data_IF_926611879251
#
_entry.id   IF_926611879251
#
_cell.length_a   1.000
_cell.length_b   1.000
_cell.length_c   1.000
_cell.angle_alpha   90.00
_cell.angle_beta   90.00
_cell.angle_gamma   90.00
#
_symmetry.space_group_name_H-M   'P 1'
#
loop_
_entity.id
_entity.type
_entity.pdbx_description
1 polymer ?
#
# COMPACT_ATOMS: atom_id res chain seq x y z
N UNK A 1 -49.38 38.26 45.45
CA UNK A 1 -48.73 37.39 46.86
C UNK A 1 -47.48 37.15 45.71
N UNK A 2 -46.62 37.28 45.90
CA UNK A 2 -45.41 36.88 44.99
C UNK A 2 -44.16 36.91 45.64
N UNK A 3 -44.16 35.81 46.22
CA UNK A 3 -42.63 35.58 46.73
C UNK A 3 -41.67 34.29 46.32
N UNK A 4 -39.91 35.09 46.26
CA UNK A 4 -39.08 35.03 45.71
C UNK A 4 -38.46 33.28 45.84
N UNK A 5 -38.11 32.63 45.07
CA UNK A 5 -37.28 31.11 45.10
C UNK A 5 -36.10 31.68 44.19
N UNK A 6 -35.29 32.32 45.13
CA UNK A 6 -33.42 32.29 44.37
C UNK A 6 -32.36 32.51 45.52
N UNK A 7 -32.29 31.28 45.99
CA UNK A 7 -31.06 31.72 46.88
C UNK A 7 -30.72 29.83 47.27
N UNK A 8 -30.30 28.83 45.91
CA UNK A 8 -29.59 27.98 46.56
C UNK A 8 -28.60 27.37 45.65
N UNK A 9 -27.76 27.98 44.56
CA UNK A 9 -26.99 28.34 43.48
C UNK A 9 -25.39 28.31 43.68
N UNK A 10 -25.52 29.20 44.97
CA UNK A 10 -24.44 29.34 44.76
C UNK A 10 -23.23 28.87 45.80
N UNK A 11 -23.83 28.21 46.60
CA UNK A 11 -22.85 27.26 47.99
C UNK A 11 -21.89 25.85 46.72
N UNK A 12 -22.82 25.42 46.38
CA UNK A 12 -21.86 24.01 45.50
C UNK A 12 -21.08 24.27 44.24
N UNK A 13 -20.54 25.63 43.95
CA UNK A 13 -19.96 25.70 43.15
C UNK A 13 -18.29 26.31 43.41
N UNK A 14 -18.32 26.82 45.12
CA UNK A 14 -17.01 26.96 45.50
C UNK A 14 -16.60 25.62 46.21
N UNK A 15 -17.06 24.41 46.30
CA UNK A 15 -16.88 23.05 47.16
C UNK A 15 -15.72 22.35 45.59
N UNK A 16 -15.98 22.92 44.80
CA UNK A 16 -15.80 22.06 43.81
C UNK A 16 -14.29 22.77 43.08
N UNK A 17 -13.91 24.06 43.16
CA UNK A 17 -13.10 24.91 42.95
C UNK A 17 -11.39 24.00 43.57
N UNK A 18 -11.51 23.81 44.72
CA UNK A 18 -10.31 23.74 45.91
C UNK A 18 -10.18 22.05 45.72
N UNK A 19 -10.40 21.43 44.63
CA UNK A 19 -10.08 19.93 44.53
C UNK A 19 -8.96 19.59 42.69
N UNK A 20 -9.11 20.69 42.18
CA UNK A 20 -8.27 20.80 41.14
C UNK A 20 -7.02 21.00 41.46
N UNK A 21 -6.01 20.99 42.34
CA UNK A 21 -4.65 21.09 42.82
C UNK A 21 -4.30 19.48 43.14
N UNK A 22 -4.93 18.41 42.91
CA UNK A 22 -4.20 17.61 43.42
C UNK A 22 -3.57 16.58 41.76
N UNK A 23 -1.64 16.83 42.36
CA UNK A 23 -0.53 16.59 41.05
C UNK A 23 -1.76 15.05 40.85
N UNK A 24 -1.53 14.87 39.69
CA UNK A 24 -2.17 13.58 39.23
C UNK A 24 -1.08 12.52 39.53
N UNK A 25 -1.42 12.09 40.58
CA UNK A 25 -0.51 10.17 40.71
C UNK A 25 -0.27 9.83 39.67
N UNK A 26 1.35 9.91 39.79
CA UNK A 26 2.09 9.63 38.04
C UNK A 26 1.38 7.88 38.21
N UNK A 27 1.09 8.00 36.55
CA UNK A 27 0.63 6.82 36.16
C UNK A 27 1.56 6.07 36.22
N UNK A 28 1.21 4.91 36.54
CA UNK A 28 2.77 3.50 36.49
C UNK A 28 3.02 3.67 35.28
N UNK A 29 4.52 3.82 35.11
CA UNK A 29 5.14 4.45 33.76
C UNK A 29 5.18 2.34 33.20
N UNK A 30 4.18 2.48 32.16
CA UNK A 30 4.02 1.65 31.19
C UNK A 30 5.32 1.44 29.99
N UNK A 31 6.31 0.22 30.64
CA UNK A 31 7.29 0.26 29.78
C UNK A 31 7.21 -0.07 28.59
N UNK A 32 7.44 0.85 27.89
CA UNK A 32 7.05 1.13 26.54
C UNK A 32 7.53 -0.24 25.45
N UNK A 33 6.92 -0.92 24.93
CA UNK A 33 6.80 -2.05 24.16
C UNK A 33 7.98 -1.92 23.65
N UNK A 34 8.97 -2.25 23.28
CA UNK A 34 10.25 -2.21 22.57
C UNK A 34 9.60 -3.35 21.22
N UNK A 35 10.43 -2.96 19.96
CA UNK A 35 10.08 -3.98 18.37
C UNK A 35 11.37 -3.87 17.92
N UNK A 36 12.12 -5.27 17.53
CA UNK A 36 13.41 -5.37 16.75
C UNK A 36 13.10 -5.58 15.15
N UNK A 37 13.84 -5.13 14.98
CA UNK A 37 13.51 -4.97 12.97
C UNK A 37 14.90 -5.01 12.85
N UNK A 38 15.19 -5.58 10.96
CA UNK A 38 16.15 -5.72 10.91
C UNK A 38 15.86 -4.63 9.43
N UNK A 39 16.82 -4.34 9.07
CA UNK A 39 16.94 -3.31 7.78
C UNK A 39 18.38 -3.93 7.25
N UNK A 40 18.15 -3.88 5.36
CA UNK A 40 19.29 -4.35 4.91
C UNK A 40 19.79 -3.31 4.27
N UNK A 41 21.15 -2.63 4.92
CA UNK A 41 22.00 -1.16 4.64
C UNK A 41 23.21 -1.81 4.04
N UNK A 42 23.40 -1.89 2.85
CA UNK A 42 24.89 -1.94 2.43
C UNK A 42 25.73 -1.22 3.51
N UNK A 43 26.64 -1.56 4.00
CA UNK A 43 27.85 -1.29 4.80
C UNK A 43 28.53 -0.24 4.29
N UNK A 44 28.73 -0.16 2.58
CA UNK A 44 29.25 1.03 2.41
C UNK A 44 28.69 2.55 2.14
N UNK A 45 26.96 2.50 2.23
CA UNK A 45 26.51 3.37 1.86
C UNK A 45 26.19 3.71 3.62
N UNK A 46 26.19 3.28 4.35
CA UNK A 46 25.97 3.73 6.02
C UNK A 46 27.47 4.50 6.33
N UNK A 47 28.79 4.24 5.39
CA UNK A 47 29.78 5.01 6.01
C UNK A 47 29.72 6.34 5.14
N UNK A 48 29.23 6.33 3.78
CA UNK A 48 29.22 7.26 2.74
C UNK A 48 27.97 8.97 3.80
N UNK A 49 27.14 8.48 4.31
CA UNK A 49 26.36 8.85 5.11
C UNK A 49 26.88 9.22 6.77
N UNK A 50 27.83 8.79 7.39
CA UNK A 50 28.61 9.02 8.80
C UNK A 50 28.75 10.92 8.13
N UNK A 51 28.37 11.83 8.72
CA UNK A 51 28.73 13.13 8.17
C UNK A 51 30.32 12.91 8.94
N UNK A 52 31.07 13.48 7.49
CA UNK A 52 32.52 13.61 7.70
C UNK A 52 32.42 15.06 8.39
N UNK A 53 32.76 14.81 10.33
CA UNK A 53 32.60 15.67 10.80
C UNK A 53 34.00 17.03 10.49
N UNK A 54 33.88 17.86 9.89
CA UNK A 54 34.72 18.70 8.99
C UNK A 54 36.09 19.17 9.49
N UNK A 55 36.77 18.34 8.50
CA UNK A 55 38.40 19.30 8.25
C UNK A 55 38.99 19.43 9.49
N UNK A 56 38.28 19.37 10.87
CA UNK A 56 39.51 19.26 11.41
C UNK A 56 40.06 17.76 12.26
N UNK A 57 41.53 17.17 11.90
CA UNK A 57 42.37 16.64 12.45
C UNK A 57 42.43 16.87 14.12
N UNK A 58 40.96 16.40 14.46
CA UNK A 58 40.71 16.00 15.70
C UNK A 58 40.72 14.52 15.68
N UNK A 59 41.95 13.74 16.44
CA UNK A 59 42.20 12.17 16.45
C UNK A 59 40.81 11.40 16.76
N UNK A 60 40.36 12.41 16.89
CA UNK A 60 38.68 11.80 17.40
C UNK A 60 37.46 11.33 16.23
N UNK A 61 37.74 11.35 15.20
CA UNK A 61 36.91 10.39 14.03
C UNK A 61 35.99 9.22 14.90
N UNK A 62 34.98 9.65 14.41
CA UNK A 62 33.74 9.02 15.47
C UNK A 62 33.57 7.41 14.80
N UNK A 63 34.49 6.93 15.61
CA UNK A 63 35.05 5.17 15.56
C UNK A 63 33.67 4.65 16.22
N UNK A 64 33.29 4.48 15.15
CA UNK A 64 32.09 3.15 15.53
C UNK A 64 32.82 2.15 15.93
N UNK A 65 31.75 2.04 18.16
CA UNK A 65 31.74 1.42 18.87
C UNK A 65 31.99 0.23 18.26
N UNK A 66 33.05 -0.80 18.09
CA UNK A 66 33.08 -2.30 17.66
C UNK A 66 32.75 -2.91 18.99
N UNK A 67 31.70 -3.60 18.59
CA UNK A 67 31.43 -5.09 19.64
C UNK A 67 32.22 -5.63 19.68
N UNK A 68 32.22 -6.61 20.65
CA UNK A 68 33.14 -8.21 20.72
C UNK A 68 32.57 -8.83 19.06
N UNK A 69 33.37 -9.75 19.02
CA UNK A 69 33.19 -10.50 17.43
C UNK A 69 31.74 -11.85 17.82
N UNK A 70 30.99 -11.94 17.37
CA UNK A 70 29.84 -12.83 17.61
C UNK A 70 30.74 -14.60 17.04
N UNK A 71 30.42 -15.80 17.48
CA UNK A 71 31.40 -16.69 17.58
C UNK A 71 31.43 -17.05 15.91
N UNK A 72 31.13 -16.31 14.63
CA UNK A 72 31.00 -16.87 13.05
C UNK A 72 32.08 -16.40 13.25
N UNK A 73 32.47 -15.39 13.62
CA UNK A 73 33.51 -14.04 12.98
C UNK A 73 32.95 -13.26 12.50
N UNK A 74 31.53 -13.09 12.63
CA UNK A 74 30.72 -11.29 11.93
C UNK A 74 31.36 -10.36 12.63
N UNK A 75 31.80 -9.13 12.08
CA UNK A 75 32.19 -7.81 12.77
C UNK A 75 30.93 -6.79 13.22
N UNK A 76 30.63 -6.36 14.30
CA UNK A 76 29.74 -5.68 14.72
C UNK A 76 30.00 -4.41 15.07
N UNK A 77 29.09 -3.69 14.64
CA UNK A 77 29.23 -1.88 15.06
C UNK A 77 27.70 -1.55 16.09
N UNK A 78 28.09 -0.80 17.22
CA UNK A 78 27.43 0.01 17.31
C UNK A 78 27.01 1.44 17.05
N UNK A 79 25.95 1.10 16.66
CA UNK A 79 25.71 2.55 15.26
C UNK A 79 24.73 3.28 16.14
N UNK A 80 24.27 3.55 17.30
CA UNK A 80 23.17 4.03 18.17
C UNK A 80 23.37 5.25 18.20
N UNK A 81 24.59 6.09 18.21
CA UNK A 81 25.18 7.56 17.99
C UNK A 81 24.63 8.34 16.99
N UNK A 82 25.08 7.20 15.80
CA UNK A 82 24.06 7.64 14.12
C UNK A 82 22.72 8.05 14.46
N UNK A 83 22.28 7.40 14.99
CA UNK A 83 21.00 6.91 15.14
C UNK A 83 20.26 8.38 15.85
N UNK A 84 21.17 8.81 16.94
CA UNK A 84 20.74 9.68 17.73
C UNK A 84 20.64 11.20 16.86
N UNK A 85 21.92 11.35 16.40
CA UNK A 85 22.24 11.98 15.46
C UNK A 85 21.27 12.71 14.56
N UNK A 86 20.36 11.97 13.95
CA UNK A 86 19.36 12.16 13.38
C UNK A 86 18.12 12.12 13.78
N UNK A 87 17.92 12.33 14.69
CA UNK A 87 17.07 12.44 15.85
C UNK A 87 16.21 11.18 16.60
N UNK A 88 16.89 9.63 16.36
CA UNK A 88 16.28 8.73 16.95
C UNK A 88 16.26 9.14 18.37
N UNK A 89 15.20 9.14 19.49
CA UNK A 89 15.65 9.30 21.13
C UNK A 89 15.87 7.57 21.29
N UNK A 90 16.90 7.76 22.46
CA UNK A 90 17.34 6.50 22.89
C UNK A 90 16.79 5.97 24.05
N UNK A 91 15.06 5.23 24.27
CA UNK A 91 15.02 5.06 25.23
C UNK A 91 15.83 3.33 26.24
N UNK A 92 15.57 3.24 27.68
CA UNK A 92 16.02 2.29 28.11
C UNK A 92 16.07 0.82 27.75
N UNK A 93 17.01 -0.28 26.94
CA UNK A 93 16.53 -1.31 25.97
C UNK A 93 17.08 -1.21 24.63
N UNK A 94 17.65 0.15 24.44
CA UNK A 94 17.10 0.74 23.08
C UNK A 94 18.63 0.07 22.40
N UNK A 95 18.75 -0.58 21.28
CA UNK A 95 19.65 -0.86 20.71
C UNK A 95 19.98 -0.64 19.16
N UNK A 96 21.11 -0.58 18.40
CA UNK A 96 21.43 -0.46 17.06
C UNK A 96 22.54 -1.14 16.40
N UNK A 97 22.63 -2.10 15.89
CA UNK A 97 23.85 -3.13 15.97
C UNK A 97 24.07 -3.18 14.26
N UNK A 98 25.04 -2.86 13.45
CA UNK A 98 25.17 -2.98 11.83
C UNK A 98 25.98 -4.43 12.29
N UNK A 99 25.69 -4.73 11.07
CA UNK A 99 26.46 -6.44 10.90
C UNK A 99 27.01 -5.96 9.74
N UNK A 100 28.26 -5.92 9.24
CA UNK A 100 29.40 -5.85 8.27
C UNK A 100 29.10 -6.53 7.05
N UNK A 101 29.34 -7.90 7.20
CA UNK A 101 29.01 -8.91 6.60
C UNK A 101 27.96 -9.17 5.62
N UNK A 102 27.10 -9.02 6.83
CA UNK A 102 25.57 -9.57 6.16
C UNK A 102 24.94 -8.36 5.44
N UNK A 103 25.48 -7.33 5.86
CA UNK A 103 25.01 -5.52 5.26
C UNK A 103 23.45 -5.42 6.71
N UNK A 104 23.64 -5.60 7.04
CA UNK A 104 21.95 -6.04 8.25
C UNK A 104 22.09 -4.50 9.41
N UNK A 105 21.21 -3.75 9.36
CA UNK A 105 21.26 -2.83 10.51
C UNK A 105 19.99 -3.45 11.09
N UNK A 106 20.40 -4.14 13.15
CA UNK A 106 19.18 -4.61 13.64
C UNK A 106 19.11 -3.38 14.83
N UNK A 107 17.86 -3.11 14.65
CA UNK A 107 17.44 -2.03 15.95
C UNK A 107 16.41 -2.30 16.57
N UNK A 108 16.46 -2.02 17.65
CA UNK A 108 15.71 -2.98 18.98
C UNK A 108 15.38 -1.37 19.47
N UNK A 109 14.05 -0.63 19.30
CA UNK A 109 13.46 0.70 19.91
C UNK A 109 12.41 0.84 19.92
N UNK A 110 11.55 1.91 20.21
CA UNK A 110 10.17 1.85 20.42
C UNK A 110 9.08 1.68 18.66
N UNK A 111 7.50 1.45 18.92
CA UNK A 111 7.25 1.37 17.54
C UNK A 111 7.54 2.64 16.59
N UNK A 112 6.60 3.94 17.76
CA UNK A 112 6.96 5.01 16.79
C UNK A 112 8.74 5.53 16.46
N UNK A 113 9.42 4.99 17.14
CA UNK A 113 10.97 5.18 16.86
C UNK A 113 11.42 4.25 15.45
N UNK A 114 10.85 2.96 15.29
CA UNK A 114 11.06 2.42 14.15
C UNK A 114 10.69 3.34 12.86
N UNK A 115 9.68 3.93 12.91
CA UNK A 115 9.34 4.17 11.80
C UNK A 115 9.86 5.72 11.42
N UNK A 116 10.82 6.64 12.29
CA UNK A 116 11.72 7.24 12.08
C UNK A 116 12.68 6.44 11.41
N UNK A 117 13.56 5.36 12.03
CA UNK A 117 14.73 4.26 12.03
C UNK A 117 14.57 4.35 10.12
N UNK A 118 13.49 3.73 9.75
CA UNK A 118 13.01 3.29 8.29
C UNK A 118 12.87 4.28 7.55
N UNK A 119 12.67 5.29 7.60
CA UNK A 119 12.40 6.74 7.24
C UNK A 119 14.20 7.48 6.85
N UNK A 120 14.90 7.40 7.56
CA UNK A 120 16.13 7.70 8.04
C UNK A 120 17.36 6.28 6.98
N UNK A 121 16.84 5.35 6.75
CA UNK A 121 17.70 4.33 6.15
C UNK A 121 17.04 4.29 4.65
N UNK A 122 15.80 4.73 4.90
CA UNK A 122 15.56 4.48 2.97
C UNK A 122 15.96 6.51 2.39
N UNK A 123 15.92 6.83 3.23
CA UNK A 123 16.20 8.16 2.50
C UNK A 123 17.65 8.38 2.44
N UNK A 124 18.80 8.13 3.48
CA UNK A 124 19.78 8.07 3.87
C UNK A 124 20.73 7.51 3.01
N UNK A 125 20.41 6.18 3.58
CA UNK A 125 21.54 4.83 3.11
C UNK A 125 21.36 4.16 1.69
N UNK A 126 20.24 5.10 1.09
CA UNK A 126 19.63 4.79 -0.07
C UNK A 126 18.61 3.43 -0.46
N UNK A 127 18.70 2.44 0.63
CA UNK A 127 18.09 1.21 0.97
C UNK A 127 16.87 1.16 0.88
N UNK A 128 16.28 1.78 -0.55
CA UNK A 128 14.79 1.20 -0.80
C UNK A 128 14.42 0.06 -0.56
N UNK A 129 13.57 -0.23 0.03
CA UNK A 129 13.08 -1.14 0.02
C UNK A 129 12.47 -2.05 -1.61
N UNK A 130 14.00 -3.51 -1.53
CA UNK A 130 13.86 -4.17 -2.61
C UNK A 130 13.10 -3.87 -3.79
N UNK A 131 13.29 -3.13 -4.91
CA UNK A 131 12.15 -2.53 -5.74
C UNK A 131 10.90 -3.93 -5.45
N UNK A 132 9.94 -3.99 -5.36
CA UNK A 132 8.95 -4.76 -5.54
C UNK A 132 8.21 -4.65 -6.75
N UNK A 133 8.05 -5.56 -7.72
CA UNK A 133 7.19 -5.39 -8.37
C UNK A 133 6.10 -5.29 -8.33
N UNK A 134 4.91 -4.53 -8.12
CA UNK A 134 3.24 -4.94 -8.02
C UNK A 134 2.75 -5.49 -9.35
N UNK A 135 2.26 -6.91 -9.29
CA UNK A 135 1.49 -6.98 -10.17
C UNK A 135 -0.20 -6.91 -10.24
N UNK A 136 -0.44 -6.36 -10.75
CA UNK A 136 -2.12 -6.07 -11.22
C UNK A 136 -2.92 -6.35 -12.56
N UNK A 137 -4.12 -6.96 -11.85
CA UNK A 137 -4.98 -7.66 -12.87
C UNK A 137 -6.00 -6.78 -12.64
N UNK A 138 -7.02 -6.56 -13.73
CA UNK A 138 -8.32 -6.32 -13.94
C UNK A 138 -8.68 -6.90 -14.73
N UNK A 139 -10.00 -7.36 -14.02
CA UNK A 139 -10.99 -8.36 -15.34
C UNK A 139 -12.06 -8.23 -14.86
N UNK A 140 -13.05 -7.63 -16.25
CA UNK A 140 -14.52 -7.75 -16.36
C UNK A 140 -15.06 -8.65 -16.50
N UNK A 141 -16.20 -8.97 -15.62
CA UNK A 141 -17.12 -10.18 -15.50
C UNK A 141 -18.33 -9.80 -15.96
N UNK A 142 -19.31 -10.82 -16.81
CA UNK A 142 -20.40 -10.66 -16.69
C UNK A 142 -21.06 -12.40 -16.33
N UNK A 143 -22.24 -11.92 -15.57
CA UNK A 143 -22.95 -12.73 -14.81
C UNK A 143 -24.75 -12.78 -15.02
N UNK A 144 -25.47 -14.04 -14.72
CA UNK A 144 -26.69 -13.78 -14.21
C UNK A 144 -27.18 -14.17 -12.87
N UNK A 145 -28.21 -13.19 -12.58
CA UNK A 145 -27.96 -13.14 -11.15
C UNK A 145 -30.03 -12.98 -10.82
N UNK A 146 -30.41 -13.32 -9.64
CA UNK A 146 -31.72 -13.38 -9.49
C UNK A 146 -32.16 -12.00 -9.40
N UNK A 147 -32.78 -11.22 -10.02
CA UNK A 147 -33.93 -9.81 -10.20
C UNK A 147 -34.12 -9.55 -8.80
N UNK A 148 -34.32 -10.21 -7.62
CA UNK A 148 -34.70 -9.85 -6.43
C UNK A 148 -33.41 -10.43 -5.36
N UNK A 149 -32.49 -10.90 -5.87
CA UNK A 149 -31.58 -11.35 -4.77
C UNK A 149 -30.79 -9.52 -4.76
N UNK A 150 -30.90 -9.66 -3.32
CA UNK A 150 -30.86 -8.81 -2.45
C UNK A 150 -29.79 -7.68 -2.89
N UNK A 151 -29.92 -6.40 -3.03
CA UNK A 151 -29.08 -6.09 -3.62
C UNK A 151 -28.03 -5.25 -2.86
N UNK A 152 -28.99 -5.09 -1.91
CA UNK A 152 -27.60 -4.90 -0.38
C UNK A 152 -26.51 -5.89 -0.49
N UNK A 153 -26.45 -6.96 -0.75
CA UNK A 153 -25.26 -7.77 -0.39
C UNK A 153 -24.33 -7.33 -1.81
N UNK A 154 -23.77 -6.26 -1.46
CA UNK A 154 -22.38 -5.83 -2.15
C UNK A 154 -21.16 -7.36 -2.08
N UNK A 155 -21.33 -7.86 -3.05
CA UNK A 155 -19.73 -9.09 -3.31
C UNK A 155 -18.02 -8.32 -3.01
N UNK A 156 -17.33 -8.77 -2.58
CA UNK A 156 -16.39 -8.26 -1.99
C UNK A 156 -15.20 -8.69 -2.83
N UNK A 157 -15.22 -10.28 -3.05
CA UNK A 157 -14.37 -11.07 -3.16
C UNK A 157 -14.92 -12.07 -4.14
N UNK A 158 -13.80 -12.10 -5.41
CA UNK A 158 -14.35 -12.91 -6.47
C UNK A 158 -14.78 -14.87 -5.88
N UNK A 159 -14.38 -14.99 -4.57
CA UNK A 159 -15.20 -16.44 -4.33
C UNK A 159 -16.36 -16.34 -4.74
N UNK A 160 -17.03 -14.89 -3.36
CA UNK A 160 -18.26 -14.85 -3.52
C UNK A 160 -19.05 -14.66 -4.87
N UNK A 161 -18.27 -14.16 -5.97
CA UNK A 161 -18.99 -13.96 -7.42
C UNK A 161 -19.21 -15.06 -7.38
N UNK A 162 -17.88 -15.99 -7.65
CA UNK A 162 -18.38 -17.48 -7.95
C UNK A 162 -19.63 -17.98 -7.64
N UNK A 163 -19.43 -17.82 -6.26
CA UNK A 163 -20.54 -18.52 -5.78
C UNK A 163 -22.20 -18.06 -5.74
N UNK A 164 -22.27 -16.94 -6.55
CA UNK A 164 -23.44 -16.05 -6.83
C UNK A 164 -23.53 -16.60 -8.12
N UNK A 165 -22.52 -16.16 -9.09
CA UNK A 165 -22.52 -16.43 -10.42
C UNK A 165 -22.86 -17.99 -10.71
N UNK A 166 -21.99 -19.16 -10.22
CA UNK A 166 -22.00 -20.25 -10.33
C UNK A 166 -21.67 -20.10 -12.02
N UNK A 167 -22.43 -20.80 -12.43
CA UNK A 167 -22.24 -21.46 -14.24
C UNK A 167 -21.98 -20.37 -15.18
N UNK A 168 -22.59 -19.09 -14.34
CA UNK A 168 -23.09 -18.05 -15.56
C UNK A 168 -21.90 -17.01 -15.99
N UNK A 169 -20.66 -17.30 -14.89
CA UNK A 169 -19.75 -16.44 -15.27
C UNK A 169 -19.13 -15.87 -16.20
N UNK A 170 -18.92 -14.94 -17.54
CA UNK A 170 -18.19 -15.18 -18.19
C UNK A 170 -17.13 -14.07 -18.31
N UNK A 171 -16.36 -14.31 -18.62
CA UNK A 171 -14.95 -12.99 -18.93
C UNK A 171 -15.55 -12.23 -20.29
N UNK A 172 -15.52 -10.77 -19.85
CA UNK A 172 -15.43 -9.77 -20.81
C UNK A 172 -14.42 -9.30 -21.48
N UNK A 173 -13.37 -9.15 -20.05
CA UNK A 173 -12.61 -7.81 -20.70
C UNK A 173 -11.04 -8.28 -19.82
N UNK A 174 -9.91 -8.35 -20.05
CA UNK A 174 -8.58 -8.51 -18.69
C UNK A 174 -7.86 -7.47 -19.51
N UNK A 175 -6.72 -7.07 -18.64
CA UNK A 175 -6.16 -6.47 -18.08
C UNK A 175 -4.78 -6.85 -17.23
N UNK A 176 -3.70 -6.89 -17.45
CA UNK A 176 -2.26 -6.99 -16.66
C UNK A 176 -1.20 -6.13 -16.86
N UNK A 177 -1.09 -5.53 -15.73
CA UNK A 177 -0.22 -4.77 -15.28
C UNK A 177 1.08 -4.74 -14.38
N UNK A 178 2.68 -4.89 -14.53
CA UNK A 178 3.59 -5.16 -14.09
C UNK A 178 4.46 -3.55 -13.63
N UNK A 179 3.92 -3.07 -12.40
CA UNK A 179 4.92 -1.88 -12.02
C UNK A 179 5.84 -1.94 -10.57
N UNK A 180 6.28 -1.07 -10.52
CA UNK A 180 7.06 -0.67 -9.04
C UNK A 180 6.31 -0.12 -8.85
N UNK A 181 5.93 -0.30 -7.01
CA UNK A 181 5.36 1.05 -6.11
C UNK A 181 5.53 2.28 -6.24
N UNK A 182 4.78 3.55 -6.31
CA UNK A 182 4.88 4.71 -6.50
C UNK A 182 4.89 5.01 -8.30
N UNK A 183 5.36 3.85 -9.32
CA UNK A 183 4.82 4.54 -10.33
C UNK A 183 3.75 3.99 -11.18
N UNK A 184 3.46 4.92 -11.69
CA UNK A 184 1.72 4.82 -12.66
C UNK A 184 2.50 4.05 -13.83
N UNK A 185 1.51 3.20 -14.27
CA UNK A 185 1.26 2.48 -15.25
C UNK A 185 0.00 2.48 -16.38
N UNK A 186 0.29 2.06 -17.16
CA UNK A 186 -1.30 1.80 -18.47
C UNK A 186 -1.21 0.76 -19.16
N UNK A 187 -2.08 0.13 -19.39
CA UNK A 187 -2.34 -1.34 -20.59
C UNK A 187 -3.56 -1.02 -21.58
N UNK A 188 -3.48 -0.91 -22.75
CA UNK A 188 -4.74 -0.57 -23.55
C UNK A 188 -4.76 -1.68 -24.57
N UNK A 189 -5.81 -2.46 -24.21
CA UNK A 189 -6.51 -3.31 -25.93
C UNK A 189 -7.40 -2.80 -26.56
N UNK A 190 -6.90 -2.70 -27.85
CA UNK A 190 -8.35 -2.42 -28.59
C UNK A 190 -8.51 -3.88 -29.59
N UNK A 191 -9.54 -3.39 -29.56
CA UNK A 191 -10.52 -4.79 -30.63
C UNK A 191 -10.14 -3.50 -32.28
N UNK A 192 -9.89 -4.84 -33.22
CA UNK A 192 -10.15 -4.54 -34.31
C UNK A 192 -11.29 -3.94 -34.61
N UNK A 193 -11.97 -3.07 -34.65
CA UNK A 193 -13.23 -2.61 -35.61
C UNK A 193 -13.37 -4.09 -37.16
N UNK A 194 -14.16 -4.52 -37.04
CA UNK A 194 -13.74 -5.69 -37.80
C UNK A 194 -14.77 -4.94 -38.84
N UNK A 195 -14.03 -4.57 -40.43
CA UNK A 195 -14.14 -3.67 -41.54
C UNK A 195 -15.32 -2.87 -41.60
N UNK A 196 -15.94 -2.41 -40.63
CA UNK A 196 -17.01 -1.26 -42.01
C UNK A 196 -16.35 -0.93 -42.88
N UNK A 197 -16.77 -1.70 -43.75
CA UNK A 197 -16.38 -1.34 -45.69
C UNK A 197 -16.32 0.12 -45.09
N UNK A 198 -15.06 0.98 -46.22
CA UNK A 198 -14.74 1.91 -45.95
C UNK A 198 -15.90 2.79 -46.87
N UNK A 199 -16.74 3.42 -46.06
CA UNK A 199 -18.00 3.98 -46.34
C UNK A 199 -17.03 5.24 -47.39
N UNK A 200 -17.34 5.33 -48.68
CA UNK A 200 -16.92 6.25 -49.45
C UNK A 200 -16.52 7.59 -48.61
N UNK A 201 -15.67 8.57 -48.05
CA UNK A 201 -15.01 9.56 -47.48
C UNK A 201 -16.11 10.30 -48.31
N UNK A 202 -17.30 11.42 -47.51
CA UNK A 202 -17.74 12.52 -47.87
C UNK A 202 -16.49 13.81 -47.55
N UNK A 203 -16.32 13.70 -49.15
CA UNK A 203 -15.33 15.13 -49.45
C UNK A 203 -15.64 16.24 -48.34
N UNK A 204 -15.51 16.10 -46.68
CA UNK A 204 -15.42 17.58 -46.25
C UNK A 204 -14.39 18.42 -46.56
N UNK A 205 -14.40 19.88 -46.87
CA UNK A 205 -13.73 21.25 -47.23
C UNK A 205 -13.14 21.12 -45.51
N UNK A 206 -12.12 21.74 -45.90
CA UNK A 206 -10.59 21.64 -44.74
C UNK A 206 -11.74 23.39 -43.73
N UNK A 207 -12.28 23.14 -42.79
CA UNK A 207 -12.81 23.90 -41.75
C UNK A 207 -11.43 24.13 -40.87
N UNK A 208 -10.76 25.03 -40.61
CA UNK A 208 -9.57 25.88 -39.80
C UNK A 208 -10.07 25.70 -38.49
N UNK A 209 -10.19 25.02 -37.63
CA UNK A 209 -11.01 24.58 -36.34
C UNK A 209 -9.65 24.76 -35.55
N UNK A 210 -9.45 25.65 -34.23
CA UNK A 210 -8.90 25.71 -33.55
C UNK A 210 -8.18 24.63 -32.02
N UNK A 211 -7.04 24.22 -31.67
CA UNK A 211 -6.39 23.18 -31.36
C UNK A 211 -6.96 23.60 -30.09
N UNK A 212 -7.92 22.79 -29.69
CA UNK A 212 -8.55 22.33 -27.97
C UNK A 212 -7.38 21.51 -27.75
N UNK A 213 -6.35 22.60 -26.71
CA UNK A 213 -5.46 21.75 -25.84
C UNK A 213 -6.25 21.66 -24.44
N UNK A 214 -6.73 20.34 -24.70
CA UNK A 214 -7.23 19.25 -23.53
C UNK A 214 -6.54 18.12 -23.52
N UNK A 215 -5.11 17.85 -22.90
CA UNK A 215 -4.42 17.10 -22.84
C UNK A 215 -5.04 15.48 -23.03
N UNK A 216 -4.75 14.78 -24.05
CA UNK A 216 -5.46 13.39 -24.35
C UNK A 216 -4.94 12.85 -23.26
N UNK A 217 -5.41 12.72 -22.42
CA UNK A 217 -6.38 11.25 -21.67
C UNK A 217 -6.10 10.11 -22.29
N UNK A 218 -4.92 9.59 -22.22
CA UNK A 218 -4.56 8.15 -23.17
C UNK A 218 -5.62 7.05 -22.96
N UNK A 219 -6.69 7.53 -23.66
CA UNK A 219 -8.33 6.85 -23.27
C UNK A 219 -8.42 5.88 -24.64
N UNK A 220 -9.42 5.14 -25.10
CA UNK A 220 -10.10 4.06 -25.59
C UNK A 220 -10.09 5.23 -26.64
N UNK A 221 -10.57 6.61 -26.51
CA UNK A 221 -10.80 7.49 -28.03
C UNK A 221 -12.00 7.04 -28.75
N UNK A 222 -12.79 6.35 -28.18
CA UNK A 222 -14.16 6.18 -29.03
C UNK A 222 -14.08 4.45 -29.70
N UNK A 223 -12.96 3.90 -29.66
CA UNK A 223 -12.60 2.55 -30.14
C UNK A 223 -13.11 1.74 -29.15
N UNK A 224 -13.84 0.45 -29.63
CA UNK A 224 -13.47 -0.93 -28.65
C UNK A 224 -12.62 -0.72 -27.98
N UNK A 225 -12.53 -1.80 -26.88
CA UNK A 225 -11.52 -2.22 -26.19
C UNK A 225 -11.49 -2.24 -24.88
N UNK A 226 -10.28 -2.35 -24.03
CA UNK A 226 -10.44 -1.94 -22.57
C UNK A 226 -9.06 -0.83 -22.65
N UNK A 227 -9.25 -0.53 -21.39
CA UNK A 227 -7.77 0.94 -20.65
C UNK A 227 -7.83 0.67 -19.54
N UNK A 228 -6.86 0.52 -18.59
CA UNK A 228 -6.64 0.21 -17.11
C UNK A 228 -5.15 1.18 -17.26
N UNK A 229 -5.33 2.17 -16.23
CA UNK A 229 -4.74 2.45 -15.05
C UNK A 229 -4.47 2.47 -14.03
N UNK A 230 -3.15 2.08 -13.55
CA UNK A 230 -3.26 1.66 -12.11
C UNK A 230 -1.64 2.36 -11.84
N UNK A 231 -1.65 2.92 -10.46
CA UNK A 231 -0.18 3.73 -9.45
C UNK A 231 -0.30 2.67 -8.25
N UNK A 232 0.03 2.18 -8.04
CA UNK A 232 -0.15 0.98 -6.71
C UNK A 232 1.40 1.71 -6.00
N UNK A 233 1.15 1.60 -4.59
CA UNK A 233 2.01 1.84 -3.44
C UNK A 233 1.78 1.12 -2.14
N UNK A 234 3.16 0.34 -2.03
CA UNK A 234 3.29 -0.28 -0.81
C UNK A 234 2.98 0.06 0.64
N UNK A 235 2.43 -0.57 1.27
CA UNK A 235 2.56 0.32 2.66
C UNK A 235 3.93 -0.36 3.33
N UNK A 236 4.46 0.36 5.09
CA UNK A 236 5.05 0.02 5.00
C UNK A 236 5.47 -1.38 5.45
N UNK A 237 4.27 -2.02 5.89
CA UNK A 237 4.35 -3.69 6.23
C UNK A 237 4.65 -3.95 5.37
N UNK A 238 4.64 -3.57 3.71
CA UNK A 238 4.98 -4.85 2.59
C UNK A 238 3.80 -5.95 2.31
N UNK A 239 2.71 -5.55 3.28
CA UNK A 239 1.89 -7.04 2.91
C UNK A 239 0.35 -5.54 2.60
N UNK A 240 -0.11 -4.31 2.58
CA UNK A 240 -0.83 -3.80 2.27
C UNK A 240 -0.40 -2.53 0.50
N UNK A 241 -1.41 -2.89 -0.14
CA UNK A 241 -0.83 -2.09 -1.28
C UNK A 241 -2.16 -0.96 -1.92
N UNK A 242 -2.00 0.38 -1.61
CA UNK A 242 -2.61 1.24 -2.02
C UNK A 242 -2.99 1.28 -3.65
N UNK A 243 -3.84 1.63 -4.13
CA UNK A 243 -3.91 2.00 -5.56
C UNK A 243 -4.59 2.94 -5.84
N UNK A 244 -4.53 3.50 -6.79
CA UNK A 244 -5.09 4.63 -7.82
C UNK A 244 -5.55 3.57 -8.57
N UNK A 245 -6.69 3.53 -9.05
CA UNK A 245 -6.86 2.87 -10.50
C UNK A 245 -8.42 3.78 -11.22
N UNK A 246 -8.29 3.30 -12.77
CA UNK A 246 -8.84 4.11 -13.78
C UNK A 246 -9.41 2.91 -14.97
N UNK A 247 -10.30 2.31 -14.61
CA UNK A 247 -10.52 0.99 -15.67
C UNK A 247 -11.38 1.36 -16.72
N UNK A 248 -11.45 1.67 -18.52
CA UNK A 248 -12.56 1.61 -18.95
C UNK A 248 -12.45 0.18 -20.07
N UNK A 249 -13.91 -0.11 -20.11
CA UNK A 249 -14.14 -0.82 -21.39
C UNK A 249 -15.20 -0.32 -21.89
N UNK A 250 -14.96 -0.81 -23.17
CA UNK A 250 -16.12 -0.69 -24.45
C UNK A 250 -16.30 -2.21 -25.08
N UNK A 251 -17.08 -2.42 -25.16
CA UNK A 251 -17.52 -3.95 -25.59
C UNK A 251 -18.79 -3.72 -26.37
N UNK A 252 -18.70 -4.82 -27.81
CA UNK A 252 -19.84 -4.94 -28.42
C UNK A 252 -20.62 -5.61 -27.57
N UNK A 253 -21.72 -4.84 -27.56
CA UNK A 253 -23.43 -5.07 -27.01
C UNK A 253 -23.93 -6.45 -27.78
N UNK A 254 -24.38 -7.41 -26.94
CA UNK A 254 -24.44 -9.01 -27.18
C UNK A 254 -25.77 -9.08 -27.83
N UNK A 255 -25.68 -8.54 -28.96
CA UNK A 255 -27.22 -8.42 -30.58
C UNK A 255 -27.81 -7.01 -30.73
N UNK A 256 -27.17 -5.68 -29.80
CA UNK A 256 -27.67 -4.42 -29.55
C UNK A 256 -26.49 -3.97 -30.71
N UNK A 257 -27.35 -2.85 -31.00
CA UNK A 257 -26.61 -2.10 -32.08
C UNK A 257 -25.76 -0.86 -31.01
N UNK A 258 -25.79 -0.61 -29.99
CA UNK A 258 -25.33 0.13 -29.00
C UNK A 258 -23.94 -0.67 -28.50
N UNK A 259 -23.28 -0.22 -28.00
CA UNK A 259 -21.45 -0.46 -27.94
C UNK A 259 -21.88 -0.64 -26.12
N UNK A 260 -21.78 -1.49 -24.85
CA UNK A 260 -21.44 -1.66 -23.61
C UNK A 260 -20.02 -0.90 -23.13
N UNK A 261 -20.63 0.09 -22.64
CA UNK A 261 -19.71 1.14 -21.97
C UNK A 261 -19.30 1.11 -20.25
N UNK A 262 -17.97 0.68 -19.89
CA UNK A 262 -17.91 0.49 -18.42
C UNK A 262 -16.91 1.62 -18.27
N UNK A 263 -16.89 2.43 -17.23
CA UNK A 263 -15.82 3.24 -16.51
C UNK A 263 -15.76 3.25 -14.85
N UNK A 264 -14.55 2.95 -14.47
CA UNK A 264 -14.59 3.12 -13.31
C UNK A 264 -13.00 3.48 -12.76
N UNK A 265 -13.28 4.78 -11.59
CA UNK A 265 -12.19 5.49 -11.11
C UNK A 265 -12.25 5.44 -9.75
N UNK A 266 -11.38 4.27 -9.07
CA UNK A 266 -11.63 4.72 -7.74
C UNK A 266 -10.13 4.41 -6.94
N UNK A 267 -10.28 4.40 -5.69
CA UNK A 267 -8.62 4.56 -4.88
C UNK A 267 -8.78 2.69 -3.72
N UNK A 268 -8.51 1.59 -3.69
CA UNK A 268 -8.36 0.85 -3.15
C UNK A 268 -7.14 0.67 -2.21
N UNK A 269 -7.53 0.09 -0.99
CA UNK A 269 -6.32 -0.79 -0.06
C UNK A 269 -6.62 -1.89 -0.23
N UNK A 270 -5.93 -2.79 -0.90
CA UNK A 270 -5.40 -4.21 -0.88
C UNK A 270 -4.67 -4.92 -0.11
N UNK A 271 -5.31 -5.92 0.43
CA UNK A 271 -3.59 -6.71 1.23
C UNK A 271 -2.97 -8.07 -0.15
N UNK A 272 -1.87 -8.16 -0.06
CA UNK A 272 -1.02 -8.84 -0.86
C UNK A 272 -1.43 -10.48 -1.51
N UNK A 273 -2.11 -10.69 -2.91
CA UNK A 273 -2.08 -12.39 -3.23
C UNK A 273 -4.10 -11.59 -2.56
N UNK A 274 -5.05 -10.68 -2.39
CA UNK A 274 -6.10 -10.53 -2.23
C UNK A 274 -6.85 -9.87 -3.86
N UNK A 275 -8.07 -10.34 -4.39
CA UNK A 275 -8.83 -9.95 -5.37
C UNK A 275 -10.03 -9.03 -4.63
N UNK A 276 -10.18 -8.29 -4.77
CA UNK A 276 -11.75 -7.25 -4.63
C UNK A 276 -12.06 -6.80 -5.81
N UNK A 277 -13.76 -6.45 -5.49
CA UNK A 277 -14.95 -6.04 -6.76
C UNK A 277 -14.56 -4.48 -6.01
N UNK A 278 -14.36 -3.32 -6.84
CA UNK A 278 -14.56 -2.38 -6.57
C UNK A 278 -16.62 -2.07 -7.29
N UNK A 279 -16.46 -2.72 -8.05
CA UNK A 279 -17.88 -2.10 -8.74
C UNK A 279 -18.25 -3.68 -9.11
N UNK A 280 -19.55 -3.26 -9.38
CA UNK A 280 -20.84 -4.18 -9.93
C UNK A 280 -21.99 -3.40 -10.36
N UNK A 281 -22.33 -4.00 -11.37
CA UNK A 281 -23.35 -2.97 -12.07
C UNK A 281 -24.73 -3.28 -11.19
N UNK A 282 -25.79 -2.13 -11.25
CA UNK A 282 -26.77 -2.42 -10.78
C UNK A 282 -28.09 -2.81 -11.97
N UNK A 283 -28.33 -4.10 -12.48
CA UNK A 283 -29.26 -4.24 -13.43
C UNK A 283 -30.57 -3.52 -13.93
N UNK A 284 -30.42 -3.00 -15.20
CA UNK A 284 -30.98 -1.88 -15.47
C UNK A 284 -31.15 -0.68 -16.66
N UNK A 285 -29.77 -0.63 -16.65
CA UNK A 285 -29.65 0.46 -17.99
C UNK A 285 -29.64 0.31 -19.19
N UNK A 286 -29.26 -1.14 -19.30
CA UNK A 286 -29.22 -1.82 -20.59
C UNK A 286 -30.41 -1.36 -21.31
N UNK A 287 -31.76 -1.63 -20.83
CA UNK A 287 -32.30 -2.25 -21.64
C UNK A 287 -33.01 -3.87 -21.19
N UNK A 288 -32.10 -4.79 -20.70
CA UNK A 288 -31.79 -6.13 -20.83
C UNK A 288 -33.08 -6.67 -20.46
N UNK A 289 -33.37 -8.09 -21.53
CA UNK A 289 -34.75 -9.30 -21.26
C UNK A 289 -34.33 -9.39 -20.02
N UNK A 290 -35.25 -9.38 -18.97
CA UNK A 290 -35.58 -9.69 -18.28
C UNK A 290 -36.39 -11.43 -18.56
N UNK A 291 -35.08 -12.22 -18.89
CA UNK A 291 -36.00 -13.85 -19.32
C UNK A 291 -35.73 -14.24 -17.96
N UNK A 292 -36.97 -15.05 -17.58
CA UNK A 292 -37.56 -15.95 -16.34
C UNK A 292 -37.03 -15.24 -14.99
N UNK A 293 -36.93 -13.98 -15.05
CA UNK A 293 -35.94 -13.22 -13.55
C UNK A 293 -34.83 -13.08 -12.61
N UNK A 294 -34.18 -13.67 -14.31
CA UNK A 294 -32.62 -13.29 -14.10
C UNK A 294 -32.54 -12.05 -14.82
N UNK A 295 -31.05 -11.29 -14.39
CA UNK A 295 -30.59 -10.29 -14.78
C UNK A 295 -29.61 -10.23 -14.50
N UNK A 296 -28.42 -9.86 -16.15
CA UNK A 296 -27.18 -9.49 -16.23
C UNK A 296 -27.20 -8.36 -15.90
N UNK A 297 -25.60 -8.66 -14.98
CA UNK A 297 -25.40 -8.08 -14.01
C UNK A 297 -23.26 -8.34 -14.81
N UNK A 298 -22.50 -7.04 -14.29
CA UNK A 298 -21.29 -7.42 -14.72
C UNK A 298 -20.50 -6.50 -13.16
N UNK A 299 -19.29 -7.21 -13.60
CA UNK A 299 -18.27 -7.07 -12.00
C UNK A 299 -17.24 -7.00 -12.32
N UNK A 300 -16.38 -5.58 -11.70
CA UNK A 300 -15.12 -5.17 -12.10
C UNK A 300 -13.91 -6.52 -10.33
N UNK A 301 -13.30 -6.81 -11.29
CA UNK A 301 -12.23 -7.80 -10.38
C UNK A 301 -10.49 -7.67 -10.44
N UNK A 302 -10.10 -6.70 -8.57
CA UNK A 302 -8.97 -6.15 -9.05
C UNK A 302 -8.53 -7.04 -8.20
N UNK A 303 -7.07 -8.19 -8.99
CA UNK A 303 -6.30 -8.52 -8.31
C UNK A 303 -4.59 -7.86 -8.21
N UNK A 304 -4.64 -7.97 -7.05
CA UNK A 304 -2.87 -7.59 -6.40
C UNK A 304 -2.22 -8.48 -6.03
N UNK A 305 -1.01 -8.46 -6.77
CA UNK A 305 0.18 -9.88 -6.07
C UNK A 305 1.65 -8.36 -6.10
N UNK A 306 2.50 -8.65 -4.46
CA UNK A 306 3.71 -8.05 -4.54
C UNK A 306 4.60 -9.04 -4.72
N UNK A 307 5.29 -8.78 -6.03
CA UNK A 307 6.26 -10.02 -6.73
C UNK A 307 7.90 -9.40 -6.08
N UNK A 308 9.07 -10.28 -5.37
CA UNK A 308 9.97 -9.99 -5.53
C UNK A 308 10.71 -9.94 -7.05
N UNK A 309 12.38 -9.26 -6.88
CA UNK A 309 12.94 -9.52 -7.86
C UNK A 309 13.76 -10.54 -8.20
N UNK A 310 13.10 -11.79 -7.70
CA UNK A 310 13.82 -13.01 -8.24
C UNK A 310 12.37 -13.92 -8.18
N UNK A 311 11.66 -13.23 -8.62
CA UNK A 311 9.74 -13.92 -8.97
C UNK A 311 9.06 -14.62 -7.87
N UNK A 312 9.86 -15.17 -6.95
CA UNK A 312 9.39 -15.69 -5.82
C UNK A 312 8.44 -15.42 -5.29
N UNK A 313 7.17 -15.19 -4.81
CA UNK A 313 6.39 -15.51 -4.04
C UNK A 313 6.04 -14.77 -2.69
N UNK A 314 5.49 -13.32 -2.57
CA UNK A 314 5.36 -12.76 -1.31
C UNK A 314 5.40 -12.95 0.05
N UNK A 315 4.40 -14.41 0.27
CA UNK A 315 4.84 -15.63 1.58
C UNK A 315 6.07 -16.24 1.46
N UNK A 316 6.40 -17.21 0.51
CA UNK A 316 7.67 -17.66 0.42
C UNK A 316 9.20 -17.18 0.93
N UNK A 317 9.15 -15.73 0.11
CA UNK A 317 10.11 -14.84 0.44
C UNK A 317 9.42 -14.15 2.11
N UNK A 318 8.74 -13.54 2.39
CA UNK A 318 8.22 -13.42 3.97
C UNK A 318 8.91 -13.89 4.96
N UNK A 319 8.37 -15.80 4.50
CA UNK A 319 9.04 -16.77 5.61
C UNK A 319 10.55 -16.70 5.96
N UNK A 320 10.76 -16.97 4.34
CA UNK A 320 12.47 -16.89 4.46
C UNK A 320 13.20 -15.60 5.32
N UNK A 321 12.22 -15.04 5.06
CA UNK A 321 13.10 -13.20 5.21
C UNK A 321 12.86 -13.39 7.19
N UNK A 322 11.85 -13.82 7.47
CA UNK A 322 11.45 -14.21 8.91
C UNK A 322 12.84 -14.88 10.00
N UNK A 323 13.01 -16.13 8.71
CA UNK A 323 13.73 -17.06 9.33
C UNK A 323 15.64 -16.31 9.32
N UNK A 324 15.46 -15.80 8.27
CA UNK A 324 16.76 -14.88 8.30
C UNK A 324 17.16 -13.97 9.34
N UNK A 325 15.88 -13.05 9.38
CA UNK A 325 15.96 -11.89 9.95
C UNK A 325 15.85 -12.00 11.91
N UNK A 326 15.22 -13.85 12.02
CA UNK A 326 15.72 -14.51 13.55
C UNK A 326 17.21 -14.60 13.61
N UNK A 327 17.73 -15.58 12.36
CA UNK A 327 19.31 -15.29 12.10
C UNK A 327 19.97 -14.38 12.60
N UNK A 328 19.61 -13.13 12.31
CA UNK A 328 20.58 -12.01 12.50
C UNK A 328 20.38 -11.21 13.39
N UNK A 329 19.47 -10.90 14.51
CA UNK A 329 18.82 -10.78 15.53
C UNK A 329 19.43 -11.69 16.41
N UNK A 330 19.65 -12.94 16.31
CA UNK A 330 20.36 -13.88 17.01
C UNK A 330 21.79 -13.31 16.86
N UNK A 331 22.14 -12.95 15.94
CA UNK A 331 23.69 -12.84 15.37
C UNK A 331 24.18 -11.32 16.12
N UNK A 332 23.06 -10.28 16.11
CA UNK A 332 23.22 -9.11 16.58
C UNK A 332 23.53 -9.01 18.04
N UNK A 333 22.77 -10.03 18.86
CA UNK A 333 22.69 -10.28 19.91
C UNK A 333 23.59 -10.94 20.92
N UNK A 334 24.22 -11.67 20.23
CA UNK A 334 25.69 -12.96 20.50
C UNK A 334 26.64 -12.34 20.99
N UNK A 335 26.78 -12.87 22.46
CA UNK A 335 27.72 -12.19 23.32
C UNK A 335 27.56 -10.84 24.15
N UNK A 336 26.60 -10.14 23.57
CA UNK A 336 25.79 -9.27 24.39
C UNK A 336 24.97 -9.95 25.55
N UNK A 337 25.67 -9.49 27.01
CA UNK A 337 24.88 -10.18 27.78
C UNK A 337 23.58 -10.29 28.01
N UNK A 338 22.44 -11.48 28.52
CA UNK A 338 21.71 -11.36 28.39
C UNK A 338 20.83 -10.09 28.92
N UNK A 339 19.83 -9.24 28.59
CA UNK A 339 18.95 -8.12 29.14
C UNK A 339 19.02 -8.54 30.52
N UNK A 340 19.86 -7.43 31.63
CA UNK A 340 19.76 -7.48 32.91
C UNK A 340 18.29 -6.92 32.90
N UNK A 341 17.65 -7.30 33.55
CA UNK A 341 16.05 -7.32 33.83
C UNK A 341 15.92 -6.42 35.10
#
# INVERSE_FOLDING_TARGET
MHAPLVRLSAIIIFALLAASHAEPASKPEEKAKLVTRVYRVPFSMFFSTLPELDGKKTDSGTKLKELPGAADGEMRYDVWSFLETSGVEKTPGSEAILLKNSNALVVTCSAEMQDLVERIVSTDCGCGMVAKSVETTASLWEYEDDQFADVIQRLHTFAELRQRAGNSLKLLASQFIATKSGQRATAVSKQPDAARAPVAAPETKPTTGTPSETASRIGLNGARGSFFEVEPTIGPDGEMVDMAISFEARLRGAGTEHDTEVSVTTNLTLSNNHDMIPYCSHGGEDGALVQKGKVKRRALVIGVRVVGVDGRTGEEVAKQRRQEDEQLIRKARAGLGAPKN
#
